data_IF_279282690505
#
_entry.id   IF_279282690505
#
_cell.length_a   1.000
_cell.length_b   1.000
_cell.length_c   1.000
_cell.angle_alpha   90.00
_cell.angle_beta   90.00
_cell.angle_gamma   90.00
#
_symmetry.space_group_name_H-M   'P 1'
#
loop_
_entity.id
_entity.type
_entity.pdbx_description
1 polymer ?
#
# COMPACT_ATOMS: atom_id res chain seq x y z
N UNK A 1 -0.65 20.24 32.36
CA UNK A 1 -1.26 19.57 31.43
C UNK A 1 -0.17 20.06 30.44
N UNK A 2 0.66 19.39 29.81
CA UNK A 2 2.00 19.67 28.98
C UNK A 2 1.14 19.95 27.71
N UNK A 3 1.95 20.87 27.39
CA UNK A 3 1.24 21.76 25.68
C UNK A 3 1.90 21.29 24.66
N UNK A 4 2.96 20.96 24.81
CA UNK A 4 4.06 20.35 23.84
C UNK A 4 4.65 18.99 24.42
N UNK A 5 4.31 17.74 23.58
CA UNK A 5 5.04 17.02 23.37
C UNK A 5 5.69 15.96 22.46
N UNK A 6 7.03 15.72 22.62
CA UNK A 6 8.36 15.04 21.39
C UNK A 6 8.14 13.77 22.11
N UNK A 7 7.67 12.60 21.30
CA UNK A 7 8.37 11.08 21.77
C UNK A 7 9.29 11.08 20.23
N UNK A 8 10.48 10.25 20.74
CA UNK A 8 10.95 9.49 19.67
C UNK A 8 11.85 8.57 20.08
N UNK A 9 11.69 7.39 19.01
CA UNK A 9 12.18 5.97 19.40
C UNK A 9 13.23 5.58 18.39
N UNK A 10 14.00 4.89 18.40
CA UNK A 10 14.69 4.13 17.59
C UNK A 10 14.29 2.46 17.86
N UNK A 11 14.24 1.84 16.86
CA UNK A 11 13.59 0.37 16.69
C UNK A 11 14.95 -0.76 15.85
N UNK A 12 15.26 -1.37 16.65
CA UNK A 12 15.78 -2.26 15.53
C UNK A 12 15.32 -3.98 16.01
N UNK A 13 14.51 -4.78 14.99
CA UNK A 13 13.77 -5.55 15.69
C UNK A 13 14.33 -6.98 14.36
N UNK A 14 15.08 -8.13 15.27
CA UNK A 14 15.13 -9.17 14.61
C UNK A 14 14.15 -10.11 14.92
N UNK A 15 13.44 -10.64 13.27
CA UNK A 15 13.04 -12.03 14.00
C UNK A 15 13.88 -13.11 13.41
N UNK A 16 14.09 -13.98 13.82
CA UNK A 16 14.59 -15.53 13.24
C UNK A 16 13.74 -16.34 13.56
N UNK A 17 14.45 -17.31 12.30
CA UNK A 17 13.72 -18.96 12.68
C UNK A 17 12.20 -18.87 11.86
N UNK A 18 12.31 -18.03 10.90
CA UNK A 18 10.43 -17.65 10.03
C UNK A 18 10.42 -19.28 9.81
N UNK A 19 9.32 -19.51 10.03
CA UNK A 19 8.26 -20.67 8.73
C UNK A 19 7.86 -20.37 7.76
N UNK A 20 8.72 -20.97 7.12
CA UNK A 20 7.82 -20.86 5.60
C UNK A 20 7.44 -22.22 4.84
N UNK A 21 6.40 -22.21 4.69
CA UNK A 21 5.67 -23.29 3.88
C UNK A 21 5.97 -23.33 2.51
N UNK A 22 5.58 -24.05 1.74
CA UNK A 22 5.56 -24.11 -0.19
C UNK A 22 7.22 -24.28 -0.75
N UNK A 23 8.10 -24.50 0.05
CA UNK A 23 8.95 -25.49 -0.52
C UNK A 23 8.52 -26.95 -1.31
N UNK A 24 9.16 -26.12 -2.62
CA UNK A 24 8.58 -27.57 -3.85
C UNK A 24 9.60 -29.01 -3.63
N UNK A 25 8.85 -29.88 -2.90
CA UNK A 25 9.27 -31.26 -3.17
C UNK A 25 9.68 -31.54 -4.26
N UNK A 26 10.34 -32.82 -4.70
CA UNK A 26 10.39 -32.64 -6.26
C UNK A 26 9.62 -34.09 -6.36
N UNK A 27 9.15 -33.91 -7.43
CA UNK A 27 7.84 -34.55 -7.89
C UNK A 27 8.12 -36.17 -7.76
N UNK A 28 9.09 -36.45 -7.77
CA UNK A 28 9.73 -38.45 -7.55
C UNK A 28 9.41 -38.31 -6.06
N UNK A 29 9.24 -37.31 -5.09
CA UNK A 29 9.20 -37.66 -4.00
C UNK A 29 7.65 -37.49 -3.27
N UNK A 30 6.54 -37.52 -4.00
CA UNK A 30 5.16 -37.47 -3.72
C UNK A 30 4.80 -37.01 -2.67
N UNK A 31 5.36 -36.37 -1.75
CA UNK A 31 4.44 -35.41 -0.93
C UNK A 31 5.10 -34.32 -0.86
N UNK A 32 4.60 -33.26 0.12
CA UNK A 32 5.13 -31.84 0.64
C UNK A 32 5.56 -31.71 1.48
N UNK A 33 7.10 -30.95 1.04
CA UNK A 33 7.92 -30.42 2.21
C UNK A 33 6.97 -30.42 3.40
N UNK A 34 7.13 -30.58 4.86
CA UNK A 34 6.88 -30.35 6.15
C UNK A 34 7.54 -28.56 6.13
N UNK A 35 6.87 -27.32 6.65
CA UNK A 35 7.37 -26.29 6.90
C UNK A 35 8.41 -26.47 7.66
N UNK A 36 9.58 -25.40 7.29
CA UNK A 36 10.73 -25.49 7.92
C UNK A 36 11.22 -23.70 8.00
N UNK A 37 11.94 -23.56 9.38
CA UNK A 37 12.59 -22.79 10.01
C UNK A 37 13.62 -22.12 8.39
N UNK A 38 12.93 -21.43 7.50
CA UNK A 38 13.51 -20.92 6.82
C UNK A 38 14.08 -19.50 6.58
N UNK A 39 14.16 -18.80 7.36
CA UNK A 39 15.10 -17.56 6.82
C UNK A 39 14.77 -16.44 8.07
N UNK A 40 15.48 -15.28 8.11
CA UNK A 40 15.66 -14.54 9.39
C UNK A 40 15.19 -13.17 8.56
N UNK A 41 14.58 -12.22 9.15
CA UNK A 41 14.18 -10.77 8.61
C UNK A 41 14.96 -9.59 9.86
N UNK A 42 15.36 -8.55 9.47
CA UNK A 42 15.59 -7.23 10.58
C UNK A 42 14.65 -5.79 9.97
N UNK A 43 14.15 -5.55 10.71
CA UNK A 43 13.21 -4.25 10.72
C UNK A 43 13.85 -3.36 11.50
N UNK A 44 14.06 -2.45 11.13
CA UNK A 44 15.01 -1.12 11.90
C UNK A 44 13.98 0.00 11.45
N UNK A 45 13.86 1.29 12.11
CA UNK A 45 13.65 2.25 12.11
C UNK A 45 12.93 3.41 13.04
N UNK A 46 12.89 4.44 12.77
CA UNK A 46 12.68 5.71 13.33
C UNK A 46 11.43 5.99 14.01
N UNK A 47 11.14 6.40 14.91
CA UNK A 47 9.51 6.78 14.94
C UNK A 47 9.66 8.30 16.04
N UNK A 48 8.77 9.42 15.26
CA UNK A 48 8.74 10.62 16.03
C UNK A 48 7.53 10.91 15.86
N UNK A 49 6.97 11.14 17.21
CA UNK A 49 5.36 11.44 17.27
C UNK A 49 5.59 13.04 18.09
N UNK A 50 4.76 14.33 17.73
CA UNK A 50 4.83 15.57 17.83
C UNK A 50 3.43 15.71 18.14
N UNK A 51 2.89 16.45 19.74
CA UNK A 51 1.75 17.22 20.10
C UNK A 51 1.91 18.17 20.33
N UNK A 52 0.76 19.08 19.69
CA UNK A 52 0.67 20.57 20.11
C UNK A 52 -0.42 20.78 20.69
N UNK A 53 -1.11 21.38 22.04
CA UNK A 53 -2.34 21.88 22.25
C UNK A 53 -2.08 22.89 22.74
N UNK A 54 -3.33 24.25 22.35
CA UNK A 54 -3.38 25.54 23.10
C UNK A 54 -4.63 26.02 23.48
N UNK A 55 -5.16 26.96 24.27
CA UNK A 55 -5.72 28.14 23.83
C UNK A 55 -5.73 28.99 24.17
N UNK A 56 -6.68 30.12 23.12
CA UNK A 56 -6.49 31.52 23.05
C UNK A 56 -8.17 31.87 23.51
N UNK A 57 -8.66 31.95 24.35
CA UNK A 57 -9.70 32.54 25.31
C UNK A 57 -10.63 31.24 25.04
N UNK A 58 -11.99 31.38 24.95
CA UNK A 58 -12.91 30.46 24.48
C UNK A 58 -12.33 29.57 22.96
N UNK A 59 -11.22 29.40 22.24
CA UNK A 59 -10.62 28.68 21.06
C UNK A 59 -9.61 28.44 21.80
N UNK A 60 -9.80 26.54 21.81
CA UNK A 60 -8.34 25.30 22.01
C UNK A 60 -8.17 24.45 20.77
N UNK A 61 -7.11 24.65 20.27
CA UNK A 61 -6.81 23.37 19.07
C UNK A 61 -5.93 22.54 19.93
N UNK A 62 -5.50 21.63 18.96
CA UNK A 62 -4.25 20.83 18.91
C UNK A 62 -3.93 20.08 17.51
N UNK A 63 -2.60 19.39 17.37
CA UNK A 63 -2.21 19.77 16.67
C UNK A 63 -0.90 17.87 16.73
N UNK A 64 -1.44 16.59 16.41
CA UNK A 64 -0.72 15.71 16.54
C UNK A 64 -0.39 15.14 14.95
N UNK A 65 1.23 14.74 15.54
CA UNK A 65 1.60 14.14 13.95
C UNK A 65 2.36 13.41 14.42
N UNK A 66 2.44 12.29 13.72
CA UNK A 66 3.96 10.88 13.39
C UNK A 66 4.22 10.07 12.63
N UNK A 67 5.21 10.51 12.15
CA UNK A 67 6.24 9.63 11.09
C UNK A 67 6.87 8.03 11.94
N UNK A 68 6.75 7.11 10.86
CA UNK A 68 7.75 5.92 11.54
C UNK A 68 8.18 5.60 10.04
N UNK A 69 9.49 5.54 10.29
CA UNK A 69 10.28 4.74 9.12
C UNK A 69 10.59 3.75 9.22
N UNK A 70 11.09 2.93 8.11
CA UNK A 70 10.88 1.20 8.32
C UNK A 70 12.01 0.97 6.80
N UNK A 71 12.99 0.08 7.46
CA UNK A 71 13.78 -0.06 6.46
C UNK A 71 13.80 -2.19 6.92
N UNK A 72 13.43 -2.87 6.11
CA UNK A 72 12.74 -4.40 6.18
C UNK A 72 14.26 -5.18 5.48
N UNK A 73 14.46 -5.69 5.64
CA UNK A 73 15.61 -6.78 5.01
C UNK A 73 15.86 -8.08 5.22
N UNK A 74 15.44 -8.92 4.83
CA UNK A 74 15.68 -10.42 4.45
C UNK A 74 17.19 -10.92 4.98
N UNK A 75 18.53 -11.47 5.87
CA UNK A 75 19.26 -11.09 6.67
C UNK A 75 19.93 -13.08 6.40
N UNK A 76 19.29 -13.94 6.27
CA UNK A 76 19.47 -14.84 6.42
C UNK A 76 18.60 -16.09 5.66
N UNK A 77 18.03 -17.16 5.07
CA UNK A 77 17.41 -17.98 4.86
C UNK A 77 18.36 -19.88 4.55
N UNK A 78 17.46 -20.68 4.44
CA UNK A 78 18.32 -21.74 4.81
C UNK A 78 19.24 -22.10 3.90
N UNK A 79 20.26 -23.36 3.86
CA UNK A 79 21.17 -23.55 3.17
C UNK A 79 21.09 -23.88 1.71
N UNK A 80 19.56 -24.64 2.17
CA UNK A 80 19.18 -25.12 0.42
C UNK A 80 18.45 -24.35 -0.29
N UNK A 81 18.27 -23.00 0.05
CA UNK A 81 17.20 -22.12 -0.84
C UNK A 81 18.04 -20.72 -1.14
N UNK A 82 17.82 -20.79 -2.35
CA UNK A 82 18.39 -19.15 -2.72
C UNK A 82 17.59 -18.17 -3.16
N UNK A 83 16.47 -18.51 -2.88
CA UNK A 83 15.26 -17.90 -3.37
C UNK A 83 13.96 -18.46 -2.99
N UNK A 84 12.81 -17.65 -2.22
CA UNK A 84 11.07 -18.17 -2.53
C UNK A 84 10.58 -17.50 -2.83
N UNK A 85 9.94 -18.23 -4.12
CA UNK A 85 8.88 -17.44 -4.58
C UNK A 85 7.45 -17.48 -3.97
N UNK A 86 7.16 -16.60 -3.86
CA UNK A 86 5.80 -15.66 -2.90
C UNK A 86 4.15 -15.59 -3.50
N UNK A 87 3.61 -14.57 -4.10
CA UNK A 87 2.46 -14.67 -4.70
C UNK A 87 2.55 -14.63 -6.43
N UNK A 88 1.59 -15.65 -6.98
CA UNK A 88 1.13 -15.61 -8.30
C UNK A 88 0.31 -14.83 -8.82
N UNK A 89 0.55 -14.55 -9.89
CA UNK A 89 -0.27 -13.52 -10.57
C UNK A 89 -1.07 -14.65 -11.71
N UNK A 90 -2.20 -14.96 -11.52
CA UNK A 90 -2.86 -15.82 -12.95
C UNK A 90 -2.19 -17.15 -13.03
N UNK A 91 -1.43 -17.64 -14.11
CA UNK A 91 -0.66 -18.53 -14.61
C UNK A 91 0.30 -17.74 -15.19
N UNK A 92 0.81 -16.55 -15.22
CA UNK A 92 2.00 -16.49 -15.53
C UNK A 92 3.26 -16.29 -14.74
N UNK A 93 3.10 -16.94 -13.38
CA UNK A 93 4.48 -17.09 -12.56
C UNK A 93 4.26 -15.98 -11.27
N UNK A 94 6.03 -16.39 -10.18
CA UNK A 94 5.50 -16.16 -9.04
C UNK A 94 6.10 -14.03 -9.34
N UNK A 95 5.13 -13.38 -8.70
CA UNK A 95 5.65 -11.81 -8.80
C UNK A 95 6.05 -11.37 -7.84
N UNK A 96 6.27 -11.94 -6.59
CA UNK A 96 7.29 -11.51 -5.37
C UNK A 96 8.02 -12.59 -4.82
N UNK A 97 8.90 -12.10 -4.21
CA UNK A 97 10.35 -13.11 -3.89
C UNK A 97 10.95 -12.85 -2.41
N UNK A 98 11.31 -13.64 -1.89
CA UNK A 98 11.67 -13.17 -1.00
C UNK A 98 13.48 -14.22 -0.99
N UNK A 99 14.11 -13.14 -0.75
CA UNK A 99 15.85 -13.87 -1.08
C UNK A 99 16.73 -12.49 0.20
N UNK A 100 17.53 -13.28 0.09
CA UNK A 100 18.82 -12.77 1.40
C UNK A 100 19.51 -11.22 0.80
N UNK A 101 19.07 -10.46 0.85
CA UNK A 101 19.84 -8.88 1.21
C UNK A 101 18.75 -8.09 0.69
N UNK A 102 17.67 -8.48 -0.35
CA UNK A 102 16.25 -7.84 -0.54
C UNK A 102 15.48 -7.40 0.95
N UNK A 103 14.32 -6.72 0.79
CA UNK A 103 13.10 -6.60 1.66
C UNK A 103 12.42 -8.07 1.36
N UNK A 104 11.85 -7.84 2.34
CA UNK A 104 10.83 -9.50 2.53
C UNK A 104 9.81 -9.36 1.18
N UNK A 105 10.06 -10.47 0.05
CA UNK A 105 8.40 -10.14 -0.61
C UNK A 105 8.59 -9.16 -1.30
N UNK A 106 9.83 -8.53 -2.22
CA UNK A 106 10.19 -7.52 -2.98
C UNK A 106 9.14 -7.82 -4.26
N UNK A 107 8.97 -7.40 -5.32
CA UNK A 107 8.60 -7.48 -6.58
C UNK A 107 9.52 -8.29 -7.39
N UNK A 108 9.23 -9.09 -8.11
CA UNK A 108 10.15 -10.05 -8.60
C UNK A 108 9.48 -9.76 -10.28
N UNK A 109 10.25 -9.62 -11.63
CA UNK A 109 9.51 -9.54 -12.74
C UNK A 109 10.51 -8.86 -13.44
N UNK A 110 10.17 -8.62 -14.85
CA UNK A 110 11.09 -7.96 -16.22
C UNK A 110 10.96 -6.57 -15.70
N UNK A 111 11.73 -6.27 -15.78
CA UNK A 111 11.89 -4.73 -15.97
C UNK A 111 12.08 -4.13 -17.40
N UNK A 112 10.27 -3.36 -17.48
CA UNK A 112 9.83 -3.19 -18.58
C UNK A 112 10.60 -1.70 -18.73
N UNK A 113 11.33 -1.49 -20.20
CA UNK A 113 12.01 -0.67 -21.06
C UNK A 113 11.34 0.52 -21.98
N UNK A 114 9.39 -0.22 -22.08
CA UNK A 114 8.97 1.12 -22.74
C UNK A 114 8.43 0.03 -23.96
N UNK A 115 7.56 0.75 -25.08
CA UNK A 115 6.99 -0.21 -26.16
C UNK A 115 7.80 0.22 -27.54
N UNK A 116 8.12 -0.74 -28.49
CA UNK A 116 8.54 -0.81 -29.68
C UNK A 116 7.66 0.96 -30.13
N UNK A 117 7.75 1.83 -30.82
CA UNK A 117 6.48 2.40 -31.40
C UNK A 117 6.61 2.34 -32.93
N UNK A 118 6.91 1.50 -33.17
CA UNK A 118 6.45 0.33 -34.87
C UNK A 118 5.48 -0.55 -34.69
N UNK A 119 6.39 -1.40 -33.74
CA UNK A 119 5.32 -2.54 -33.75
C UNK A 119 4.13 -2.80 -32.53
N UNK A 120 4.77 -1.76 -31.59
CA UNK A 120 3.92 -1.96 -30.44
C UNK A 120 4.20 -3.11 -29.20
N UNK A 121 5.19 -3.53 -29.67
CA UNK A 121 5.40 -5.19 -28.75
C UNK A 121 6.30 -4.21 -27.60
N UNK A 122 6.49 -5.21 -26.17
CA UNK A 122 6.92 -4.72 -24.87
C UNK A 122 8.81 -4.67 -25.31
N UNK A 123 9.58 -3.30 -24.73
CA UNK A 123 10.77 -3.72 -24.29
C UNK A 123 11.05 -4.41 -23.34
N UNK A 124 11.99 -4.86 -22.76
CA UNK A 124 12.61 -5.58 -21.62
C UNK A 124 13.84 -5.53 -21.27
N UNK A 125 14.75 -4.77 -20.66
CA UNK A 125 15.83 -5.38 -20.49
C UNK A 125 16.74 -6.71 -20.38
N UNK A 126 17.36 -6.59 -21.13
CA UNK A 126 19.02 -7.86 -21.14
C UNK A 126 19.27 -7.97 -19.85
N UNK A 127 19.37 -8.95 -19.01
CA UNK A 127 20.34 -8.52 -17.44
C UNK A 127 21.28 -9.72 -17.84
N UNK A 128 21.03 -11.04 -18.39
CA UNK A 128 22.01 -12.07 -18.53
C UNK A 128 22.68 -11.70 -19.70
N UNK A 129 22.58 -10.95 -20.98
CA UNK A 129 23.43 -10.60 -21.96
C UNK A 129 23.29 -12.08 -22.77
N UNK A 130 22.00 -12.16 -22.80
CA UNK A 130 21.97 -13.95 -23.55
C UNK A 130 20.81 -13.38 -24.75
N UNK A 131 21.22 -13.56 -25.98
CA UNK A 131 20.15 -13.17 -27.15
C UNK A 131 18.54 -13.65 -26.45
N UNK A 132 17.81 -13.17 -26.23
CA UNK A 132 15.92 -13.16 -26.20
C UNK A 132 16.01 -13.22 -24.49
N UNK A 133 14.54 -12.45 -23.98
CA UNK A 133 14.12 -12.36 -22.77
C UNK A 133 13.63 -13.66 -22.55
N UNK A 134 14.02 -14.13 -21.47
CA UNK A 134 14.06 -15.31 -20.35
C UNK A 134 13.63 -14.88 -18.81
N UNK A 135 13.53 -16.12 -18.33
CA UNK A 135 13.49 -15.85 -16.81
C UNK A 135 14.25 -15.82 -15.91
N UNK A 136 15.45 -15.49 -17.06
CA UNK A 136 16.92 -15.26 -16.27
C UNK A 136 16.94 -13.60 -16.26
N UNK A 137 16.51 -13.09 -16.99
CA UNK A 137 15.80 -11.67 -17.34
C UNK A 137 15.38 -10.71 -15.94
N UNK A 138 14.61 -11.83 -14.92
CA UNK A 138 13.69 -10.73 -13.91
C UNK A 138 14.67 -10.37 -12.75
N UNK A 139 14.46 -9.42 -12.35
CA UNK A 139 15.04 -8.91 -11.20
C UNK A 139 13.86 -8.30 -10.59
N UNK A 140 14.05 -7.57 -9.36
CA UNK A 140 13.96 -6.26 -8.34
C UNK A 140 13.17 -5.49 -9.05
N UNK A 141 11.68 -5.57 -9.14
CA UNK A 141 10.58 -4.54 -9.97
C UNK A 141 10.40 -3.65 -8.97
N UNK A 142 10.15 -3.60 -7.51
CA UNK A 142 9.52 -2.76 -6.73
C UNK A 142 9.17 -3.35 -5.29
N UNK A 143 8.49 -2.96 -4.38
CA UNK A 143 8.22 -3.72 -2.98
C UNK A 143 7.22 -3.38 -2.20
N UNK A 144 5.91 -4.02 -1.91
CA UNK A 144 5.12 -3.71 -1.16
C UNK A 144 5.04 -2.88 0.45
N UNK A 145 6.41 -2.87 0.64
CA UNK A 145 7.10 -2.12 1.82
C UNK A 145 6.91 -0.85 2.09
N UNK A 146 6.41 0.16 2.37
CA UNK A 146 6.92 1.57 2.52
C UNK A 146 7.73 1.36 3.14
N UNK A 147 8.88 2.70 3.02
CA UNK A 147 9.61 2.95 3.63
C UNK A 147 9.24 4.23 4.55
N UNK A 148 8.27 4.76 4.57
CA UNK A 148 7.70 5.27 6.03
C UNK A 148 5.98 5.63 5.82
N UNK A 149 5.57 5.43 7.33
CA UNK A 149 4.21 6.04 7.62
C UNK A 149 4.34 7.33 8.32
N UNK A 150 2.88 7.69 8.12
CA UNK A 150 3.37 9.20 8.84
C UNK A 150 1.11 9.52 8.95
N UNK A 151 0.81 10.09 10.23
CA UNK A 151 -0.45 10.61 10.24
C UNK A 151 -0.28 12.36 10.71
N UNK A 152 -1.74 12.39 10.56
CA UNK A 152 -2.00 14.19 11.11
C UNK A 152 -3.00 13.81 11.65
N UNK A 153 -3.51 14.65 12.80
CA UNK A 153 -4.54 15.11 13.82
C UNK A 153 -4.93 16.21 14.03
N UNK A 154 -5.58 16.96 13.65
CA UNK A 154 -6.23 18.54 14.28
C UNK A 154 -7.36 18.24 14.84
N UNK A 155 -7.34 19.11 15.59
CA UNK A 155 -8.52 19.13 16.71
C UNK A 155 -8.72 20.54 16.97
N UNK A 156 -10.30 21.24 17.18
CA UNK A 156 -10.68 22.40 17.54
C UNK A 156 -11.60 22.81 18.20
N UNK A 157 -11.86 23.36 18.84
CA UNK A 157 -13.29 23.59 19.54
C UNK A 157 -13.69 25.04 19.90
N UNK A 158 -14.24 25.39 19.87
CA UNK A 158 -14.62 27.11 20.06
C UNK A 158 -16.23 26.83 20.32
N UNK A 159 -16.99 27.81 21.30
CA UNK A 159 -18.76 28.08 21.99
C UNK A 159 -19.33 26.70 21.85
N UNK A 160 -19.14 25.65 22.05
CA UNK A 160 -19.89 24.90 21.53
C UNK A 160 -19.52 23.84 20.22
N UNK A 161 -18.68 24.47 19.36
CA UNK A 161 -18.51 23.26 18.54
C UNK A 161 -17.12 22.74 18.83
N UNK A 162 -17.04 21.43 18.30
CA UNK A 162 -15.43 20.69 17.97
C UNK A 162 -15.47 20.34 16.34
N UNK A 163 -14.44 19.96 16.06
CA UNK A 163 -13.99 20.11 14.73
C UNK A 163 -12.60 19.01 15.20
N UNK A 164 -12.34 17.69 13.87
CA UNK A 164 -11.36 17.00 14.19
C UNK A 164 -11.50 16.54 12.50
N UNK A 165 -9.78 16.67 12.20
CA UNK A 165 -9.57 16.42 10.84
C UNK A 165 -8.51 15.27 11.20
N UNK A 166 -8.53 14.00 11.09
CA UNK A 166 -7.56 12.71 10.67
C UNK A 166 -7.13 12.76 9.34
N UNK A 167 -5.75 12.36 9.54
CA UNK A 167 -5.11 12.22 7.78
C UNK A 167 -4.33 10.76 8.00
N UNK A 168 -3.97 10.02 7.03
CA UNK A 168 -2.75 9.04 7.30
C UNK A 168 -2.06 9.03 5.57
N UNK A 169 -0.88 8.66 5.69
CA UNK A 169 -0.20 8.23 4.56
C UNK A 169 0.73 7.20 4.46
N UNK A 170 1.39 6.72 3.39
CA UNK A 170 2.41 6.64 3.47
C UNK A 170 2.82 6.29 1.97
N UNK A 171 4.72 6.17 2.41
CA UNK A 171 5.48 6.70 1.15
C UNK A 171 6.39 5.49 0.92
N UNK A 172 6.56 5.51 -0.59
CA UNK A 172 7.75 4.35 -1.06
C UNK A 172 7.66 3.38 -0.98
N UNK A 173 5.96 2.70 -1.00
CA UNK A 173 5.65 1.73 -0.99
C UNK A 173 5.38 1.56 -2.84
N UNK A 174 5.55 0.74 -3.63
CA UNK A 174 4.99 0.54 -5.06
C UNK A 174 3.68 -0.44 -4.48
N UNK A 175 2.82 -0.41 -5.88
CA UNK A 175 1.96 -1.26 -5.88
C UNK A 175 1.83 -1.93 -7.30
N UNK A 176 1.92 -3.87 -7.18
CA UNK A 176 1.60 -4.19 -8.19
C UNK A 176 0.67 -3.89 -8.61
N UNK A 177 -0.13 -3.74 -9.73
CA UNK A 177 -1.57 -3.68 -10.29
C UNK A 177 -1.79 -4.73 -11.25
N UNK A 178 -2.35 -5.87 -10.45
CA UNK A 178 -3.09 -7.42 -10.98
C UNK A 178 -4.32 -7.48 -11.50
N UNK A 179 -4.89 -5.86 -12.57
CA UNK A 179 -6.00 -5.54 -12.28
C UNK A 179 -5.53 -5.93 -14.06
N UNK A 180 -4.76 -5.49 -14.96
CA UNK A 180 -4.71 -5.97 -16.22
C UNK A 180 -4.60 -6.94 -16.50
N UNK A 181 -5.71 -7.94 -16.41
CA UNK A 181 -6.18 -9.00 -17.21
C UNK A 181 -6.37 -9.55 -18.50
N UNK A 182 -5.75 -10.89 -19.10
CA UNK A 182 -6.06 -11.20 -20.77
C UNK A 182 -7.02 -12.53 -20.54
N UNK A 183 -6.84 -12.83 -19.51
CA UNK A 183 -7.50 -14.55 -19.30
C UNK A 183 -9.06 -14.37 -19.01
N UNK A 184 -9.52 -13.21 -18.87
CA UNK A 184 -10.83 -12.86 -18.52
C UNK A 184 -11.42 -11.32 -19.69
N UNK A 185 -12.46 -11.96 -20.24
CA UNK A 185 -13.09 -10.83 -21.03
C UNK A 185 -13.62 -9.46 -20.25
N UNK A 186 -12.90 -9.01 -19.18
CA UNK A 186 -13.29 -8.13 -18.56
C UNK A 186 -12.90 -6.50 -18.92
N UNK A 187 -13.47 -5.59 -18.34
CA UNK A 187 -13.15 -4.01 -18.52
C UNK A 187 -11.87 -3.86 -17.91
N UNK A 188 -10.99 -2.89 -18.97
CA UNK A 188 -9.52 -2.78 -18.20
C UNK A 188 -9.94 -1.47 -17.84
N UNK A 189 -8.82 -1.00 -16.53
CA UNK A 189 -8.46 0.03 -15.98
C UNK A 189 -8.00 1.34 -17.03
N UNK A 190 -9.01 2.57 -16.99
CA UNK A 190 -8.30 3.01 -18.07
C UNK A 190 -7.07 4.01 -18.23
N UNK A 191 -6.35 3.45 -17.28
CA UNK A 191 -4.78 3.98 -17.55
C UNK A 191 -4.00 2.86 -18.95
N UNK A 192 -4.54 1.30 -18.38
CA UNK A 192 -4.36 0.67 -20.05
C UNK A 192 -4.98 0.84 -21.22
N UNK A 193 -5.90 0.98 -21.23
CA UNK A 193 -6.88 1.25 -22.55
C UNK A 193 -6.60 2.82 -23.02
N UNK A 194 -6.11 4.02 -22.32
CA UNK A 194 -5.72 5.06 -22.41
C UNK A 194 -4.56 5.22 -23.12
N UNK A 195 -3.48 4.60 -22.46
CA UNK A 195 -1.93 4.43 -23.08
C UNK A 195 -1.65 3.28 -24.13
N UNK A 196 -2.71 2.77 -24.44
CA UNK A 196 -2.64 1.43 -25.25
C UNK A 196 -1.68 2.27 -26.22
N UNK A 197 -0.56 1.39 -27.20
CA UNK A 197 -0.30 1.61 -28.10
C UNK A 197 -1.03 0.98 -29.23
N UNK A 198 -1.13 1.90 -30.15
CA UNK A 198 -2.45 1.72 -31.35
C UNK A 198 -1.28 2.13 -32.62
N UNK A 199 -1.90 1.67 -33.48
CA UNK A 199 -1.54 2.67 -35.24
C UNK A 199 -1.14 4.28 -35.10
N UNK A 200 -2.94 4.54 -34.21
CA UNK A 200 -2.97 6.23 -34.42
C UNK A 200 -2.25 6.71 -32.33
N UNK A 201 -1.81 6.46 -32.08
CA UNK A 201 -1.30 6.27 -30.83
C UNK A 201 0.27 5.47 -30.69
N UNK A 202 1.48 5.58 -31.65
CA UNK A 202 2.54 5.11 -31.55
C UNK A 202 3.21 5.46 -30.35
N UNK A 203 3.08 6.42 -29.77
CA UNK A 203 3.68 6.82 -28.29
C UNK A 203 2.74 6.38 -26.37
N UNK A 204 1.98 5.43 -26.92
CA UNK A 204 1.78 4.46 -26.27
C UNK A 204 2.44 4.16 -25.20
N UNK A 205 2.58 4.04 -23.59
CA UNK A 205 3.01 3.67 -22.90
C UNK A 205 2.71 2.08 -22.16
N UNK A 206 1.62 1.64 -22.85
CA UNK A 206 1.27 -0.01 -22.86
C UNK A 206 1.37 -0.71 -23.90
N UNK A 207 1.46 -2.17 -24.05
CA UNK A 207 1.79 -2.81 -25.48
C UNK A 207 0.54 -2.51 -25.93
N UNK A 208 1.05 -2.75 -27.43
CA UNK A 208 -0.45 -3.39 -28.20
C UNK A 208 -1.14 -4.29 -27.93
N UNK A 209 -2.80 -4.31 -28.01
CA UNK A 209 -3.48 -5.54 -27.64
C UNK A 209 -3.04 -6.62 -28.59
N UNK A 210 -2.29 -7.56 -28.37
CA UNK A 210 -2.35 -8.93 -29.03
C UNK A 210 -0.30 -9.04 -29.14
N UNK A 211 0.10 -8.23 -28.64
CA UNK A 211 1.74 -8.52 -28.60
C UNK A 211 2.60 -9.85 -27.95
N UNK A 212 2.74 -10.25 -29.19
CA UNK A 212 3.77 -11.55 -29.03
C UNK A 212 4.35 -11.77 -26.99
N UNK A 213 4.96 -10.87 -26.47
CA UNK A 213 5.10 -10.90 -24.87
C UNK A 213 4.68 -10.04 -24.16
N UNK A 214 3.32 -10.07 -24.71
CA UNK A 214 2.04 -9.52 -23.54
C UNK A 214 2.04 -9.82 -22.13
N UNK A 215 2.27 -11.28 -22.15
CA UNK A 215 2.47 -12.17 -20.71
C UNK A 215 3.41 -11.59 -19.97
N UNK A 216 4.24 -11.31 -20.50
CA UNK A 216 5.91 -11.19 -19.82
C UNK A 216 5.56 -9.60 -19.38
N UNK A 217 5.00 -8.47 -20.36
CA UNK A 217 4.59 -7.30 -19.85
C UNK A 217 3.50 -7.34 -18.25
N UNK A 218 2.89 -8.11 -17.95
CA UNK A 218 1.54 -8.56 -17.20
C UNK A 218 2.66 -9.18 -15.98
N UNK A 219 3.93 -9.61 -15.88
CA UNK A 219 4.95 -9.51 -14.23
C UNK A 219 5.64 -8.64 -14.63
N UNK A 220 5.71 -7.79 -15.28
CA UNK A 220 6.80 -6.76 -15.44
C UNK A 220 6.37 -5.10 -14.72
N UNK A 221 8.02 -4.33 -14.17
CA UNK A 221 7.40 -3.70 -13.85
C UNK A 221 6.80 -2.18 -14.65
N UNK A 222 5.72 -2.78 -15.94
CA UNK A 222 4.57 -1.69 -16.32
C UNK A 222 3.88 -2.00 -15.52
N UNK A 223 3.73 -3.10 -14.99
CA UNK A 223 2.12 -2.88 -13.68
C UNK A 223 2.59 -2.81 -12.59
N UNK A 224 4.12 -2.33 -12.60
CA UNK A 224 4.05 -1.71 -10.97
C UNK A 224 4.40 -0.28 -11.11
N UNK A 225 3.55 0.58 -10.17
CA UNK A 225 3.13 1.65 -10.11
C UNK A 225 3.41 2.47 -8.19
N UNK A 226 3.60 3.40 -8.37
CA UNK A 226 3.72 4.34 -7.25
C UNK A 226 2.57 3.99 -5.86
N UNK A 227 3.13 3.52 -5.42
CA UNK A 227 1.67 3.27 -4.07
C UNK A 227 1.62 4.13 -2.79
N UNK A 228 2.20 5.01 -3.43
CA UNK A 228 2.12 6.37 -1.89
C UNK A 228 0.72 7.05 -2.28
N UNK A 229 0.67 7.33 -0.77
CA UNK A 229 -0.43 8.19 -0.88
C UNK A 229 -0.58 9.06 0.91
N UNK A 230 -1.65 9.92 0.45
CA UNK A 230 -2.49 10.42 1.61
C UNK A 230 -4.02 10.84 1.55
N UNK A 231 -4.72 10.18 2.53
CA UNK A 231 -5.98 9.59 2.84
C UNK A 231 -6.43 10.69 3.82
N UNK A 232 -7.57 11.41 3.67
CA UNK A 232 -8.19 12.10 4.76
C UNK A 232 -9.24 10.85 5.33
N UNK A 233 -9.05 10.67 6.31
CA UNK A 233 -9.46 9.31 7.10
C UNK A 233 -10.92 9.59 7.64
N UNK A 234 -10.68 10.78 8.51
CA UNK A 234 -12.23 11.39 9.09
C UNK A 234 -11.88 13.32 8.77
N UNK A 235 -13.22 13.54 8.75
CA UNK A 235 -13.64 15.05 9.03
C UNK A 235 -14.63 15.10 9.82
N UNK A 236 -14.44 15.49 11.17
CA UNK A 236 -15.64 15.68 11.84
C UNK A 236 -16.11 16.86 12.35
N UNK A 237 -16.92 17.45 12.08
CA UNK A 237 -17.93 18.61 12.96
C UNK A 237 -19.00 18.08 13.98
N UNK A 238 -18.79 18.79 15.15
CA UNK A 238 -19.73 18.18 16.23
C UNK A 238 -20.59 19.61 17.31
N UNK A 239 -21.42 19.58 17.30
CA UNK A 239 -21.56 20.79 18.13
C UNK A 239 -22.34 20.26 19.78
N UNK A 240 -21.98 20.74 20.65
CA UNK A 240 -22.19 20.63 22.19
C UNK A 240 -23.61 21.37 22.67
N UNK A 241 -24.83 21.71 22.64
CA UNK A 241 -25.83 22.78 23.32
C UNK A 241 -25.22 23.05 24.45
N UNK A 242 -25.82 24.55 24.59
CA UNK A 242 -25.26 24.92 26.30
C UNK A 242 -26.50 24.32 27.18
N UNK A 243 -25.60 24.45 28.50
CA UNK A 243 -26.59 23.76 29.27
C UNK A 243 -27.60 24.39 29.73
N UNK A 244 -27.66 25.38 29.32
CA UNK A 244 -28.63 26.27 30.11
C UNK A 244 -30.08 26.07 29.30
N UNK A 245 -29.85 25.63 27.73
CA UNK A 245 -31.23 25.34 26.90
C UNK A 245 -31.55 24.07 27.62
N UNK A 246 -31.06 22.99 27.54
CA UNK A 246 -31.56 21.36 27.08
C UNK A 246 -31.66 21.22 29.27
N UNK A 247 -31.34 21.81 30.19
CA UNK A 247 -31.64 21.62 31.56
C UNK A 247 -33.61 21.60 31.89
N UNK A 248 -33.76 22.31 30.92
CA UNK A 248 -35.64 22.28 30.88
C UNK A 248 -36.13 21.68 30.73
N UNK A 249 -35.39 20.02 30.16
CA UNK A 249 -35.92 19.01 29.67
C UNK A 249 -35.02 17.98 29.82
N UNK A 250 -34.73 18.24 31.44
CA UNK A 250 -33.88 17.18 32.10
C UNK A 250 -32.43 16.37 31.50
N UNK A 251 -32.01 16.91 30.32
CA UNK A 251 -30.77 16.58 29.86
C UNK A 251 -29.49 17.08 30.72
N UNK A 252 -28.48 17.00 30.87
CA UNK A 252 -27.38 17.29 31.10
C UNK A 252 -26.60 17.54 29.91
N UNK A 253 -26.33 16.63 28.61
CA UNK A 253 -25.50 16.86 27.70
C UNK A 253 -26.55 16.26 26.72
N UNK A 254 -26.26 17.60 25.59
CA UNK A 254 -26.64 16.88 24.29
C UNK A 254 -25.51 17.31 22.77
N UNK A 255 -25.30 16.40 22.08
CA UNK A 255 -24.15 16.81 21.32
C UNK A 255 -24.79 16.02 19.95
N UNK A 256 -24.70 16.79 18.63
CA UNK A 256 -24.84 16.46 17.49
C UNK A 256 -23.92 16.32 16.93
N UNK A 257 -23.43 15.85 15.99
CA UNK A 257 -22.31 15.65 15.07
C UNK A 257 -22.63 15.08 13.78
N UNK A 258 -21.76 15.51 12.62
CA UNK A 258 -21.84 14.81 11.04
C UNK A 258 -20.26 14.73 11.25
N UNK A 259 -19.91 13.28 10.29
CA UNK A 259 -18.92 12.83 10.22
C UNK A 259 -18.61 12.26 8.67
N UNK A 260 -17.27 12.50 7.76
CA UNK A 260 -17.16 12.05 6.46
C UNK A 260 -16.15 11.36 7.12
N UNK A 261 -15.96 9.96 6.37
CA UNK A 261 -14.67 8.86 6.54
C UNK A 261 -14.41 8.40 4.80
N UNK A 262 -12.95 8.90 4.83
CA UNK A 262 -12.51 8.33 3.73
C UNK A 262 -12.78 9.02 2.20
N UNK A 263 -12.82 10.03 2.24
CA UNK A 263 -13.83 10.60 1.45
C UNK A 263 -12.71 11.47 0.29
N UNK A 264 -11.56 11.71 0.75
CA UNK A 264 -10.49 12.29 0.11
C UNK A 264 -9.28 11.39 0.23
N UNK A 265 -8.42 10.54 -1.05
CA UNK A 265 -7.71 10.53 -1.74
C UNK A 265 -6.40 11.13 -2.16
N UNK A 266 -5.29 11.22 -2.20
CA UNK A 266 -4.14 11.68 -2.90
C UNK A 266 -3.14 10.67 -3.33
N UNK A 267 -3.60 10.48 -4.47
CA UNK A 267 -2.36 8.84 -4.77
C UNK A 267 -2.13 9.18 -6.39
N UNK A 268 -1.01 8.83 -6.92
CA UNK A 268 -1.01 8.38 -8.62
C UNK A 268 -1.26 6.93 -8.32
N UNK A 269 -1.39 6.16 -7.93
CA UNK A 269 -1.95 4.73 -8.22
C UNK A 269 -3.62 4.59 -9.38
N UNK A 270 -3.12 4.24 -10.03
CA UNK A 270 -4.31 4.23 -11.13
C UNK A 270 -5.08 3.32 -10.46
N UNK A 271 -5.40 1.77 -9.91
CA UNK A 271 -6.32 1.46 -9.26
C UNK A 271 -6.98 1.67 -8.60
N UNK A 272 -8.12 1.15 -7.49
CA UNK A 272 -9.21 1.52 -7.02
C UNK A 272 -8.76 1.84 -5.68
N UNK A 273 -8.12 1.60 -5.28
CA UNK A 273 -7.33 2.14 -3.76
C UNK A 273 -5.91 1.78 -3.24
N UNK A 274 -5.14 2.69 -3.02
CA UNK A 274 -4.10 2.47 -2.99
C UNK A 274 -3.43 2.09 -1.36
N UNK A 275 -4.29 1.69 -0.62
CA UNK A 275 -4.23 1.24 0.57
C UNK A 275 -4.52 -0.49 0.25
N UNK A 276 -4.31 -0.85 -0.66
CA UNK A 276 -4.21 -2.48 -1.22
C UNK A 276 -3.31 -2.86 -0.01
N UNK A 277 -4.42 -4.50 0.26
CA UNK A 277 -3.76 -5.19 1.43
C UNK A 277 -3.80 -6.35 1.43
N UNK A 278 -3.01 -6.75 0.10
CA UNK A 278 -2.23 -8.23 0.19
C UNK A 278 -1.26 -8.42 1.60
N UNK A 279 -1.76 -9.31 2.08
CA UNK A 279 -0.59 -10.42 3.22
C UNK A 279 0.32 -11.05 3.16
N UNK A 280 1.27 -10.99 3.94
CA UNK A 280 2.43 -11.95 3.91
C UNK A 280 2.80 -11.93 2.51
N UNK A 281 3.42 -12.91 2.03
CA UNK A 281 3.79 -12.86 0.62
C UNK A 281 3.51 -12.06 -0.58
N UNK A 282 2.31 -11.53 -0.55
CA UNK A 282 1.31 -10.69 -1.08
C UNK A 282 1.14 -9.09 -0.72
N UNK A 283 1.60 -9.01 0.02
CA UNK A 283 1.71 -7.53 0.23
C UNK A 283 2.05 -6.24 -0.69
N UNK A 284 0.99 -5.19 -0.89
CA UNK A 284 1.34 -4.45 -2.72
C UNK A 284 0.66 -5.03 -3.55
N UNK A 285 0.20 -6.53 -3.68
CA UNK A 285 -0.11 -7.06 -4.66
C UNK A 285 -1.65 -6.32 -4.56
N UNK A 286 -2.11 -5.97 -5.38
CA UNK A 286 -3.56 -5.57 -6.55
C UNK A 286 -4.07 -6.57 -6.85
N UNK A 287 -4.85 -7.31 -6.81
CA UNK A 287 -6.08 -8.46 -7.88
C UNK A 287 -7.34 -7.81 -7.77
N UNK A 288 -7.41 -7.13 -7.36
CA UNK A 288 -9.04 -6.76 -7.30
C UNK A 288 -9.39 -5.91 -6.06
N UNK A 289 -9.31 -5.78 -5.20
CA UNK A 289 -9.16 -5.78 -3.76
C UNK A 289 -10.26 -4.70 -3.99
N UNK A 290 -11.28 -4.89 -2.57
CA UNK A 290 -12.39 -3.61 -2.72
C UNK A 290 -11.79 -2.49 -2.21
N UNK A 291 -12.12 -1.58 -2.17
CA UNK A 291 -11.84 -0.12 -2.07
C UNK A 291 -12.55 0.16 -0.83
N UNK A 292 -11.82 0.98 0.05
CA UNK A 292 -12.71 1.71 0.76
C UNK A 292 -13.91 2.57 0.61
N UNK A 293 -15.00 1.88 1.16
CA UNK A 293 -16.48 2.79 1.09
C UNK A 293 -16.25 4.35 1.59
N UNK A 294 -16.52 4.91 1.15
CA UNK A 294 -16.84 6.64 1.99
C UNK A 294 -18.04 6.57 2.37
N UNK A 295 -18.34 6.84 3.77
CA UNK A 295 -19.05 7.29 4.35
C UNK A 295 -19.78 8.19 4.96
N UNK A 296 -20.73 8.72 5.18
CA UNK A 296 -21.24 10.13 6.04
C UNK A 296 -22.27 9.37 6.97
N UNK A 297 -21.43 10.22 8.37
CA UNK A 297 -22.24 9.57 9.72
C UNK A 297 -22.90 10.79 10.08
N UNK A 298 -24.23 10.70 10.34
CA UNK A 298 -24.84 11.90 11.56
C UNK A 298 -24.86 11.17 12.79
N UNK A 299 -24.55 11.98 14.10
CA UNK A 299 -24.82 10.84 15.07
C UNK A 299 -25.33 11.92 16.37
N UNK A 300 -25.84 11.29 17.70
CA UNK A 300 -26.46 12.06 18.31
C UNK A 300 -26.19 11.61 19.74
N UNK A 301 -25.37 12.53 20.40
CA UNK A 301 -25.27 11.99 22.18
C UNK A 301 -25.93 12.60 23.17
N UNK A 302 -26.65 11.77 24.18
CA UNK A 302 -27.56 12.58 25.08
C UNK A 302 -27.27 11.88 26.19
N UNK A 303 -26.80 12.33 27.63
CA UNK A 303 -26.61 12.17 28.83
C UNK A 303 -28.46 12.50 29.56
N UNK A 304 -28.57 11.77 30.27
CA UNK A 304 -29.70 12.71 31.19
C UNK A 304 -29.14 12.46 32.46
#
# INVERSE_FOLDING_TARGET
MYKRQVTADYFHKKTKDLIVSGIKASTVVGNSFSPVNAGNITNKGFELELGWQDRIGDFAYGVRANVATLKNKVTKMHESLSSIDGATYVTYGAITRFEVGKPAWYFYGYDFMGVDSKTGEPIFRDIDGVEGITDNDKTEIGKGIADYTYGITLNAAWKGFDFILFGTGSQGNDVFCGLNRVDYNLNQLTYFTKNRWTESNRNGKTPASGATDYTKYLTSSGCVFDGSYFKIKQIQLGYSFPKQLIKKVAIENLRIYGSLEDFFTFTDYPGFDPEVTGVGNSLGVDKGSYPNSKKVVLGLSVTF
#
